data_IF_573681439665
#
_entry.id   IF_573681439665
#
_cell.length_a   1.000
_cell.length_b   1.000
_cell.length_c   1.000
_cell.angle_alpha   90.00
_cell.angle_beta   90.00
_cell.angle_gamma   90.00
#
_symmetry.space_group_name_H-M   'P 1'
#
loop_
_entity.id
_entity.type
_entity.pdbx_description
1 polymer ?
#
# COMPACT_ATOMS: atom_id res chain seq x y z
N UNK A 1 -3.45 -18.12 2.28
CA UNK A 1 -3.88 -16.92 2.38
C UNK A 1 -5.21 -16.69 2.91
N UNK A 2 -5.66 -15.55 3.78
CA UNK A 2 -7.02 -15.12 4.19
C UNK A 2 -7.75 -14.51 2.81
N UNK A 3 -8.88 -14.99 2.74
CA UNK A 3 -9.70 -14.49 1.32
C UNK A 3 -9.75 -13.21 1.05
N UNK A 4 -9.31 -12.19 2.39
CA UNK A 4 -9.17 -10.63 2.30
C UNK A 4 -8.11 -10.26 3.42
N UNK A 5 -7.34 -10.97 3.12
CA UNK A 5 -6.27 -10.16 4.61
C UNK A 5 -6.56 -9.70 5.60
N UNK A 6 -7.97 -10.71 5.92
CA UNK A 6 -8.64 -10.18 6.93
C UNK A 6 -9.35 -9.28 7.31
N UNK A 7 -9.57 -9.00 6.04
CA UNK A 7 -11.08 -7.50 5.88
C UNK A 7 -12.21 -8.56 5.75
N UNK A 8 -13.42 -8.44 6.31
CA UNK A 8 -14.88 -8.64 6.49
C UNK A 8 -15.27 -8.60 4.98
N UNK A 9 -15.93 -9.65 4.52
CA UNK A 9 -16.09 -9.06 3.09
C UNK A 9 -17.25 -8.25 2.57
N UNK A 10 -18.11 -8.23 3.95
CA UNK A 10 -19.13 -7.22 4.12
C UNK A 10 -18.58 -5.82 3.83
N UNK A 11 -17.29 -5.18 4.47
CA UNK A 11 -16.98 -4.65 4.05
C UNK A 11 -15.50 -4.14 2.78
N UNK A 12 -15.42 -4.93 2.68
CA UNK A 12 -14.22 -5.14 1.18
C UNK A 12 -14.71 -4.32 -0.02
N UNK A 13 -16.04 -4.03 -0.17
CA UNK A 13 -16.12 -2.67 -0.89
C UNK A 13 -15.75 -1.45 -0.36
N UNK A 14 -15.58 -1.00 0.69
CA UNK A 14 -15.66 0.05 1.24
C UNK A 14 -13.80 -0.08 1.02
N UNK A 15 -13.43 -1.03 1.34
CA UNK A 15 -11.86 -0.75 1.15
C UNK A 15 -11.13 -0.61 -0.48
N UNK A 16 -12.06 -1.12 -1.18
CA UNK A 16 -11.86 -0.69 -2.46
C UNK A 16 -12.23 0.20 -3.36
N UNK A 17 -13.28 1.04 -2.80
CA UNK A 17 -13.50 2.70 -2.65
C UNK A 17 -12.73 3.70 -1.96
N UNK A 18 -11.92 3.21 -1.07
CA UNK A 18 -10.67 4.22 -0.22
C UNK A 18 -9.42 3.98 -1.18
N UNK A 19 -9.37 2.70 -1.42
CA UNK A 19 -8.13 2.72 -2.50
C UNK A 19 -8.05 3.57 -3.53
N UNK A 20 -9.33 3.42 -4.80
CA UNK A 20 -9.90 4.40 -5.87
C UNK A 20 -9.65 5.64 -5.31
N UNK A 21 -10.23 6.52 -4.29
CA UNK A 21 -10.07 7.75 -3.80
C UNK A 21 -8.59 7.97 -4.14
N UNK A 22 -7.59 7.31 -3.38
CA UNK A 22 -6.29 7.33 -2.73
C UNK A 22 -5.40 7.59 -4.29
N UNK A 23 -5.88 6.40 -5.20
CA UNK A 23 -4.82 6.38 -6.49
C UNK A 23 -5.13 7.11 -7.87
N UNK A 24 -7.11 7.53 -7.47
CA UNK A 24 -7.66 8.29 -9.29
C UNK A 24 -7.52 9.92 -8.48
N UNK A 25 -7.57 10.12 -7.28
CA UNK A 25 -7.87 11.21 -6.81
C UNK A 25 -7.09 12.25 -6.18
N UNK A 26 -6.26 11.84 -5.69
CA UNK A 26 -5.10 12.33 -4.64
C UNK A 26 -3.72 12.42 -5.77
N UNK A 27 -3.11 13.37 -4.73
CA UNK A 27 -1.88 14.15 -5.68
C UNK A 27 -0.78 13.30 -6.35
N UNK A 28 -0.41 12.86 -7.52
CA UNK A 28 0.39 12.56 -7.99
C UNK A 28 1.73 12.56 -7.23
N UNK A 29 2.36 13.75 -6.89
CA UNK A 29 3.54 14.02 -6.60
C UNK A 29 3.78 13.50 -4.84
N UNK A 30 2.92 13.35 -4.03
CA UNK A 30 2.58 12.62 -2.61
C UNK A 30 2.76 11.42 -2.96
N UNK A 31 1.64 10.81 -3.58
CA UNK A 31 1.81 9.09 -4.15
C UNK A 31 3.48 8.82 -4.41
N UNK A 32 3.70 9.53 -5.48
CA UNK A 32 5.32 9.28 -5.63
C UNK A 32 6.23 9.30 -4.78
N UNK A 33 5.96 10.45 -3.71
CA UNK A 33 6.77 10.26 -2.48
C UNK A 33 6.65 9.26 -1.79
N UNK A 34 5.45 8.90 -1.72
CA UNK A 34 5.04 7.55 -0.80
C UNK A 34 5.70 6.59 -1.07
N UNK A 35 5.79 6.58 -2.84
CA UNK A 35 6.14 4.79 -3.12
C UNK A 35 7.92 4.91 -2.89
N UNK A 36 8.24 6.18 -3.09
CA UNK A 36 9.96 6.24 -3.06
C UNK A 36 10.41 5.81 -1.78
N UNK A 37 9.63 6.50 -0.73
CA UNK A 37 9.90 5.72 1.02
C UNK A 37 9.40 4.45 1.19
N UNK A 38 8.79 3.90 0.67
CA UNK A 38 8.38 2.46 0.67
C UNK A 38 10.00 1.51 0.08
N UNK A 39 10.11 1.95 -1.24
CA UNK A 39 11.19 1.46 -1.80
C UNK A 39 12.50 1.67 -0.99
N UNK A 40 12.56 2.55 -0.18
CA UNK A 40 14.02 3.02 0.46
C UNK A 40 13.54 2.38 1.53
N UNK A 41 12.64 1.94 2.71
CA UNK A 41 12.32 1.10 3.64
C UNK A 41 12.57 -0.25 2.95
N UNK A 42 11.98 -0.85 2.40
CA UNK A 42 12.39 -2.64 1.71
C UNK A 42 13.89 -2.38 1.27
N UNK A 43 14.64 -1.71 0.67
CA UNK A 43 15.51 -1.92 0.44
C UNK A 43 16.75 -1.90 1.53
N UNK A 44 16.55 -0.78 2.98
CA UNK A 44 17.22 -1.11 3.73
C UNK A 44 16.93 -2.05 4.80
N UNK A 45 15.78 -2.79 4.67
CA UNK A 45 15.23 -3.70 5.38
C UNK A 45 16.30 -5.06 4.91
N UNK A 46 15.91 -5.50 3.71
CA UNK A 46 16.68 -6.32 2.86
C UNK A 46 18.01 -5.81 3.30
N UNK A 47 18.87 -4.73 3.11
CA UNK A 47 20.65 -4.78 3.37
C UNK A 47 21.34 -4.82 5.07
N UNK A 48 20.02 -5.46 5.73
CA UNK A 48 20.20 -5.42 7.18
C UNK A 48 20.03 -6.74 7.97
N UNK A 49 19.24 -7.35 6.55
CA UNK A 49 18.67 -8.80 7.06
C UNK A 49 19.04 -10.33 6.07
N UNK A 50 19.49 -9.65 5.02
CA UNK A 50 20.49 -10.10 3.81
C UNK A 50 21.83 -11.19 3.98
N UNK A 51 21.83 -12.72 4.34
CA UNK A 51 22.70 -13.60 5.06
C UNK A 51 24.12 -12.99 4.97
#
# INVERSE_FOLDING_TARGET
>A
MRKYNGIPKEHFHLFLKKCEWRFNYSDPKRLLYQLKQWVKQELNYLSRTAP
#
